data_IF_251105698973
#
_entry.id   IF_251105698973
#
_cell.length_a   1.000
_cell.length_b   1.000
_cell.length_c   1.000
_cell.angle_alpha   90.00
_cell.angle_beta   90.00
_cell.angle_gamma   90.00
#
_symmetry.space_group_name_H-M   'P 1'
#
loop_
_entity.id
_entity.type
_entity.pdbx_description
1 polymer ?
#
# COMPACT_ATOMS: atom_id res chain seq x y z
N UNK A 1 78.06 -12.16 -31.37
CA UNK A 1 77.04 -12.14 -31.14
C UNK A 1 76.41 -11.74 -30.22
N UNK A 2 75.18 -10.88 -30.49
CA UNK A 2 74.46 -9.56 -29.93
C UNK A 2 73.75 -10.13 -28.40
N UNK A 3 73.95 -9.69 -27.24
CA UNK A 3 73.22 -9.97 -25.53
C UNK A 3 72.65 -8.95 -25.66
N UNK A 4 71.44 -9.18 -25.76
CA UNK A 4 70.32 -7.60 -25.31
C UNK A 4 70.38 -7.61 -23.54
N UNK A 5 70.65 -7.06 -23.05
CA UNK A 5 70.60 -7.08 -21.52
C UNK A 5 69.27 -6.69 -20.83
N UNK A 6 68.68 -7.74 -20.05
CA UNK A 6 67.51 -7.61 -19.81
C UNK A 6 66.77 -6.01 -19.21
N UNK A 7 65.39 -5.81 -19.23
CA UNK A 7 64.72 -5.11 -18.70
C UNK A 7 63.81 -5.45 -17.33
N UNK A 8 64.70 -5.15 -16.44
CA UNK A 8 63.42 -5.18 -14.84
C UNK A 8 63.86 -3.77 -13.82
N UNK A 9 62.56 -3.03 -14.26
CA UNK A 9 62.01 -1.81 -12.94
C UNK A 9 60.74 -1.44 -13.85
N UNK A 10 59.86 -1.67 -13.30
CA UNK A 10 58.88 -0.51 -13.13
C UNK A 10 56.86 -1.08 -12.84
N UNK A 11 57.10 -2.33 -12.92
CA UNK A 11 55.45 -3.15 -12.34
C UNK A 11 55.13 -2.81 -10.82
N UNK A 12 56.20 -2.97 -10.16
CA UNK A 12 55.89 -2.70 -8.91
C UNK A 12 55.45 -1.23 -8.35
N UNK A 13 55.34 -0.36 -8.96
CA UNK A 13 55.43 1.08 -8.91
C UNK A 13 53.99 1.57 -9.29
N UNK A 14 53.31 0.94 -10.27
CA UNK A 14 52.20 1.16 -11.17
C UNK A 14 51.18 0.15 -10.10
N UNK A 15 51.04 -0.66 -9.40
CA UNK A 15 49.86 -1.62 -8.73
C UNK A 15 50.27 -0.58 -7.39
N UNK A 16 51.07 -0.43 -6.62
CA UNK A 16 51.54 0.30 -5.63
C UNK A 16 50.61 1.90 -5.78
N UNK A 17 50.74 2.81 -6.83
CA UNK A 17 49.74 3.31 -7.04
C UNK A 17 48.65 3.22 -7.45
N UNK A 18 47.99 2.43 -8.05
CA UNK A 18 46.59 2.10 -8.25
C UNK A 18 46.07 1.40 -7.08
N UNK A 19 46.39 1.08 -5.94
CA UNK A 19 46.08 1.03 -5.16
C UNK A 19 45.89 1.59 -3.71
N UNK A 20 46.75 2.57 -3.45
CA UNK A 20 46.53 3.81 -3.29
C UNK A 20 45.57 5.05 -4.10
N UNK A 21 45.46 4.73 -5.32
CA UNK A 21 44.22 5.91 -5.71
C UNK A 21 42.89 4.97 -5.48
N UNK A 22 42.69 3.60 -5.30
CA UNK A 22 41.37 2.91 -5.30
C UNK A 22 40.89 3.16 -3.34
N UNK A 23 42.51 3.03 -2.72
CA UNK A 23 41.83 3.36 -1.20
C UNK A 23 41.40 4.85 -0.92
N UNK A 24 41.88 5.90 -1.98
CA UNK A 24 41.44 7.58 -1.69
C UNK A 24 40.04 7.19 -2.17
N UNK A 25 39.81 6.50 -3.07
CA UNK A 25 38.04 6.71 -3.72
C UNK A 25 37.22 5.93 -2.34
N UNK A 26 37.28 5.11 -1.71
CA UNK A 26 36.96 4.54 -0.97
C UNK A 26 36.29 5.36 0.42
N UNK A 27 37.68 6.76 0.95
CA UNK A 27 37.19 7.41 2.22
C UNK A 27 35.71 8.95 1.93
N UNK A 28 35.60 9.17 0.62
CA UNK A 28 35.02 10.17 0.14
C UNK A 28 33.63 9.56 0.19
N UNK A 29 32.91 8.41 0.69
CA UNK A 29 31.57 7.74 0.80
C UNK A 29 30.77 8.01 1.76
N UNK A 30 31.93 8.57 3.07
CA UNK A 30 31.29 8.75 3.77
C UNK A 30 31.69 9.80 4.53
N UNK A 31 30.02 10.26 4.56
CA UNK A 31 29.67 11.55 5.62
C UNK A 31 29.42 12.68 4.00
N UNK A 32 28.67 12.48 3.06
CA UNK A 32 28.09 13.68 2.04
C UNK A 32 27.13 13.83 3.03
N UNK A 33 26.77 14.77 3.91
CA UNK A 33 25.59 15.33 4.34
C UNK A 33 24.85 15.68 3.27
N UNK A 34 23.70 14.84 2.81
CA UNK A 34 23.00 15.50 1.38
C UNK A 34 21.77 17.01 2.26
N UNK A 35 22.33 17.47 1.10
CA UNK A 35 21.73 19.07 1.38
C UNK A 35 20.51 19.10 1.27
N UNK A 36 20.06 19.30 2.78
CA UNK A 36 18.35 19.89 3.01
C UNK A 36 17.91 20.70 1.81
N UNK A 37 16.80 20.48 0.95
CA UNK A 37 16.43 21.17 0.04
C UNK A 37 15.05 21.82 0.71
N UNK A 38 14.87 23.09 0.69
CA UNK A 38 14.25 23.93 1.32
C UNK A 38 12.67 24.32 0.66
N UNK A 39 11.71 23.64 0.99
CA UNK A 39 10.58 23.67 -0.12
C UNK A 39 9.81 24.76 0.70
N UNK A 40 9.42 25.38 0.16
CA UNK A 40 8.31 26.49 1.06
C UNK A 40 6.62 25.95 0.90
N UNK A 41 6.23 25.73 1.81
CA UNK A 41 4.85 25.48 2.21
C UNK A 41 3.72 26.34 1.86
N UNK A 42 2.59 25.89 1.04
CA UNK A 42 1.36 26.83 0.71
C UNK A 42 0.53 26.99 1.88
N UNK A 43 0.60 28.81 1.73
CA UNK A 43 0.19 29.15 2.69
C UNK A 43 -1.65 29.26 2.73
N UNK A 44 -2.23 28.94 3.71
CA UNK A 44 -4.13 28.65 3.49
C UNK A 44 -4.50 30.49 3.35
N UNK A 45 -5.29 30.47 3.04
CA UNK A 45 -6.24 31.43 3.05
C UNK A 45 -6.56 32.12 4.46
N UNK A 46 -6.66 32.97 5.23
CA UNK A 46 -7.59 33.36 6.19
C UNK A 46 -8.73 34.06 5.80
N UNK A 47 -9.73 33.51 6.28
CA UNK A 47 -11.33 33.87 5.53
C UNK A 47 -12.03 33.80 6.92
N UNK A 48 -12.11 35.07 7.59
CA UNK A 48 -12.80 35.13 8.70
C UNK A 48 -13.81 35.13 9.28
N UNK A 49 -14.95 33.52 9.57
CA UNK A 49 -15.95 32.95 9.42
C UNK A 49 -16.73 33.24 11.56
N UNK A 50 -17.75 33.77 11.74
CA UNK A 50 -17.81 34.01 13.26
C UNK A 50 -18.79 32.78 13.40
N UNK A 51 -18.51 32.03 14.95
CA UNK A 51 -19.18 30.81 14.99
C UNK A 51 -19.39 31.14 16.55
N UNK A 52 -20.58 30.98 16.57
CA UNK A 52 -21.41 31.36 17.94
C UNK A 52 -21.87 29.94 18.26
N UNK A 53 -21.61 29.48 19.69
CA UNK A 53 -22.13 28.52 20.41
C UNK A 53 -22.01 29.04 22.11
N UNK A 54 -23.13 28.15 22.72
CA UNK A 54 -23.09 28.58 23.97
C UNK A 54 -23.51 29.81 23.98
N UNK A 55 -23.29 31.18 23.70
CA UNK A 55 -22.93 32.46 23.91
C UNK A 55 -21.78 32.93 23.97
N UNK A 56 -21.10 32.21 23.05
CA UNK A 56 -19.69 32.52 23.26
C UNK A 56 -18.93 32.42 21.73
N UNK A 57 -18.75 33.14 21.27
CA UNK A 57 -18.53 34.22 19.86
C UNK A 57 -16.87 33.72 19.54
N UNK A 58 -16.26 32.77 18.68
CA UNK A 58 -14.90 32.88 17.95
C UNK A 58 -14.80 32.94 16.67
N UNK A 59 -13.64 33.63 15.95
CA UNK A 59 -13.18 33.68 14.75
C UNK A 59 -12.93 32.42 14.44
N UNK A 60 -13.30 31.65 13.18
CA UNK A 60 -12.65 30.33 12.80
C UNK A 60 -12.08 31.15 11.03
N UNK A 61 -10.65 31.20 10.78
CA UNK A 61 -10.49 32.10 10.13
C UNK A 61 -10.12 30.58 8.74
N UNK A 62 -10.36 29.78 9.05
CA UNK A 62 -10.02 28.44 8.08
C UNK A 62 -11.32 27.12 7.97
N UNK A 63 -12.53 28.01 8.07
CA UNK A 63 -13.81 27.34 8.52
C UNK A 63 -14.23 26.84 6.88
N UNK A 64 -13.74 27.58 5.85
CA UNK A 64 -13.78 26.95 4.44
C UNK A 64 -13.29 25.80 4.21
N UNK A 65 -12.02 25.67 4.89
CA UNK A 65 -11.32 24.28 4.63
C UNK A 65 -11.88 23.04 4.87
N UNK A 66 -13.42 22.91 6.00
CA UNK A 66 -14.11 21.76 5.91
C UNK A 66 -15.43 21.86 4.80
N UNK A 67 -15.52 22.80 3.52
CA UNK A 67 -16.34 22.62 2.44
C UNK A 67 -15.57 21.64 1.25
N UNK A 68 -15.80 20.27 1.69
CA UNK A 68 -15.12 19.50 0.45
C UNK A 68 -15.41 19.49 -0.68
N UNK A 69 -16.66 20.48 -1.20
CA UNK A 69 -16.86 20.88 -2.62
C UNK A 69 -16.13 22.06 -3.20
N UNK A 70 -15.71 22.81 -2.51
CA UNK A 70 -15.46 24.40 -2.52
C UNK A 70 -14.17 23.78 -3.38
N UNK A 71 -13.61 25.00 -4.42
CA UNK A 71 -13.23 24.53 -5.41
C UNK A 71 -11.51 25.58 -4.68
N UNK A 72 -11.47 26.28 -3.95
CA UNK A 72 -10.81 26.43 -3.32
C UNK A 72 -10.19 25.75 -2.00
N UNK A 73 -10.31 24.58 -1.48
CA UNK A 73 -10.20 23.54 -0.95
C UNK A 73 -9.66 22.78 -1.80
N UNK A 74 -9.78 22.00 -2.81
CA UNK A 74 -9.28 20.96 -3.69
C UNK A 74 -8.13 21.50 -4.00
N UNK A 75 -8.01 22.75 -4.69
CA UNK A 75 -6.94 23.94 -4.83
C UNK A 75 -5.93 23.84 -3.98
N UNK A 76 -6.05 24.01 -2.36
CA UNK A 76 -5.52 23.96 -1.44
C UNK A 76 -4.67 22.93 -1.04
N UNK A 77 -5.60 21.37 -1.02
CA UNK A 77 -5.00 20.15 -0.89
C UNK A 77 -4.10 19.62 -2.37
N UNK A 78 -4.11 19.97 -3.53
CA UNK A 78 -3.48 19.78 -4.53
C UNK A 78 -2.08 20.45 -4.13
N UNK A 79 -1.89 21.63 -3.56
CA UNK A 79 -0.56 22.45 -3.58
C UNK A 79 -0.08 21.99 -2.21
N UNK A 80 -0.88 21.05 -1.29
CA UNK A 80 -0.07 20.63 -0.29
C UNK A 80 0.66 19.27 -0.91
N UNK A 81 -0.18 18.61 -1.62
CA UNK A 81 -0.06 17.01 -2.07
C UNK A 81 1.31 17.37 -3.02
N UNK A 82 1.83 18.77 -3.70
CA UNK A 82 2.72 18.83 -4.75
C UNK A 82 3.60 18.93 -3.33
N UNK A 83 3.74 20.04 -2.54
CA UNK A 83 4.94 19.96 -1.56
C UNK A 83 4.88 18.91 -0.58
N UNK A 84 4.00 17.97 -0.27
CA UNK A 84 4.23 16.55 0.38
C UNK A 84 5.30 15.87 -0.41
N UNK A 85 4.78 16.00 -1.57
CA UNK A 85 5.81 14.69 -2.84
C UNK A 85 7.37 15.32 -2.61
N UNK A 86 7.68 16.82 -2.92
CA UNK A 86 8.93 17.69 -3.13
C UNK A 86 9.50 17.18 -1.19
N UNK A 87 9.05 17.11 -0.39
CA UNK A 87 9.70 17.38 0.66
C UNK A 87 9.88 16.15 0.66
N UNK A 88 8.93 15.04 0.68
CA UNK A 88 8.87 13.60 1.07
C UNK A 88 9.91 12.69 -0.26
N UNK A 89 10.03 13.46 -0.85
CA UNK A 89 10.97 12.18 -2.44
C UNK A 89 12.16 11.51 -2.06
N UNK A 90 12.84 12.36 -1.00
CA UNK A 90 13.70 12.02 -0.92
C UNK A 90 14.08 10.47 0.02
N UNK A 91 13.26 10.13 0.81
CA UNK A 91 12.29 8.92 1.58
C UNK A 91 11.68 7.96 0.86
N UNK A 92 11.40 7.92 -1.07
CA UNK A 92 10.80 7.03 -1.30
C UNK A 92 11.75 5.59 -1.01
N UNK A 93 12.69 5.79 -1.69
CA UNK A 93 13.61 4.40 -1.16
C UNK A 93 13.53 3.67 0.34
N UNK A 94 13.17 4.65 1.35
CA UNK A 94 13.14 4.11 2.69
C UNK A 94 11.65 3.94 2.85
N UNK A 95 10.36 4.23 2.25
CA UNK A 95 9.30 3.90 2.58
C UNK A 95 8.85 2.95 1.46
N UNK A 96 9.19 2.25 0.66
CA UNK A 96 9.07 0.93 -0.27
C UNK A 96 9.82 0.25 0.93
N UNK A 97 11.26 0.09 1.21
CA UNK A 97 11.73 -0.83 2.13
C UNK A 97 10.75 -1.14 3.63
N UNK A 98 10.73 -0.16 4.31
CA UNK A 98 9.62 -0.22 5.22
C UNK A 98 8.19 -1.14 4.73
N UNK A 99 7.99 -0.80 3.79
CA UNK A 99 6.05 -1.01 3.10
C UNK A 99 6.41 -2.74 3.18
N UNK A 100 7.98 -2.67 2.47
CA UNK A 100 8.07 -4.48 2.38
C UNK A 100 8.41 -5.18 3.54
N UNK A 101 9.16 -4.51 4.67
CA UNK A 101 9.70 -5.26 6.14
C UNK A 101 8.12 -5.81 6.80
N UNK A 102 7.65 -4.25 6.44
CA UNK A 102 6.24 -4.51 7.30
C UNK A 102 4.98 -5.41 6.87
N UNK A 103 4.98 -5.80 5.53
CA UNK A 103 4.26 -6.68 4.83
C UNK A 103 4.73 -7.72 5.05
N UNK A 104 5.88 -8.36 5.10
CA UNK A 104 6.58 -9.28 5.25
C UNK A 104 6.44 -9.82 6.76
N UNK A 105 5.94 -9.52 7.53
CA UNK A 105 5.58 -9.40 8.90
C UNK A 105 4.67 -10.09 9.26
N UNK A 106 3.58 -9.73 8.35
CA UNK A 106 2.32 -10.31 8.50
C UNK A 106 1.84 -11.46 7.98
N UNK A 107 1.35 -12.61 9.19
CA UNK A 107 1.32 -13.45 9.06
C UNK A 107 -0.45 -13.81 7.96
N UNK A 108 0.14 -14.45 6.46
CA UNK A 108 -1.62 -14.68 5.61
C UNK A 108 -2.55 -15.29 6.54
N UNK A 109 -2.20 -16.40 6.86
CA UNK A 109 -3.10 -17.07 7.87
C UNK A 109 -2.43 -17.16 9.13
N UNK A 110 -3.08 -16.80 10.24
CA UNK A 110 -2.90 -16.40 11.79
C UNK A 110 -4.11 -16.98 12.93
N UNK A 111 -3.53 -17.69 13.75
CA UNK A 111 -4.40 -18.19 14.84
C UNK A 111 -4.22 -16.84 16.10
N UNK A 112 -5.36 -17.14 16.64
CA UNK A 112 -4.90 -16.37 17.98
C UNK A 112 -4.71 -17.24 19.22
N UNK A 113 -3.93 -16.72 20.07
CA UNK A 113 -4.46 -17.55 21.59
C UNK A 113 -5.08 -18.21 21.92
N UNK A 114 -5.70 -19.32 22.32
CA UNK A 114 -7.17 -19.41 22.43
C UNK A 114 -7.40 -19.30 24.18
N UNK A 115 -8.27 -18.51 24.09
CA UNK A 115 -8.42 -17.80 25.79
C UNK A 115 -9.41 -19.27 26.06
N UNK A 116 -9.90 -19.54 27.76
CA UNK A 116 -10.96 -20.36 27.91
C UNK A 116 -11.80 -19.59 28.75
N UNK A 117 -13.04 -19.80 28.47
CA UNK A 117 -14.24 -18.94 28.85
C UNK A 117 -14.97 -20.53 29.41
N UNK A 118 -15.08 -20.74 30.31
CA UNK A 118 -16.05 -21.97 31.02
C UNK A 118 -15.64 -22.72 30.32
N UNK A 119 -16.20 -24.00 29.63
CA UNK A 119 -15.79 -25.58 29.09
C UNK A 119 -15.49 -25.28 27.72
N UNK A 120 -15.41 -23.90 27.39
CA UNK A 120 -14.88 -24.11 25.69
C UNK A 120 -13.61 -22.65 25.57
N UNK A 121 -12.84 -22.96 24.56
CA UNK A 121 -11.66 -22.13 24.05
C UNK A 121 -12.21 -21.78 22.72
N UNK A 122 -12.12 -20.60 23.22
CA UNK A 122 -12.04 -19.35 21.75
C UNK A 122 -10.83 -18.93 21.42
N UNK A 123 -10.84 -18.78 20.33
CA UNK A 123 -9.48 -18.65 19.24
C UNK A 123 -10.36 -17.51 18.04
N UNK A 124 -9.39 -16.37 17.35
CA UNK A 124 -9.84 -16.03 16.09
C UNK A 124 -8.81 -17.00 15.54
N UNK A 125 -9.32 -16.86 13.76
CA UNK A 125 -8.55 -17.40 12.81
C UNK A 125 -8.66 -17.13 11.62
N UNK A 126 -7.85 -16.31 11.17
CA UNK A 126 -7.62 -15.78 9.79
C UNK A 126 -6.87 -17.00 8.71
N UNK A 127 -8.12 -17.18 7.89
CA UNK A 127 -7.70 -17.80 6.45
C UNK A 127 -8.15 -17.10 5.07
N UNK A 128 -6.83 -17.75 3.89
CA UNK A 128 -7.41 -17.04 2.57
C UNK A 128 -8.37 -18.44 2.22
N UNK A 129 -9.63 -17.67 1.81
CA UNK A 129 -10.70 -18.55 1.40
C UNK A 129 -10.74 -17.70 -0.17
N UNK A 130 -10.76 -16.98 -0.77
CA UNK A 130 -10.31 -16.45 -2.12
C UNK A 130 -9.34 -15.58 -2.12
N UNK A 131 -8.18 -16.20 -3.15
CA UNK A 131 -6.92 -15.70 -3.20
C UNK A 131 -7.04 -14.53 -4.10
N UNK A 132 -6.27 -14.11 -4.38
CA UNK A 132 -6.15 -12.47 -4.80
C UNK A 132 -5.85 -12.93 -6.33
N UNK A 133 -6.14 -12.67 -7.66
CA UNK A 133 -6.03 -12.87 -8.62
C UNK A 133 -6.21 -11.35 -9.59
N UNK A 134 -4.60 -10.67 -10.19
CA UNK A 134 -5.09 -9.22 -10.72
C UNK A 134 -5.70 -9.82 -11.89
N UNK A 135 -6.14 -10.50 -12.55
CA UNK A 135 -7.20 -9.92 -13.79
C UNK A 135 -9.19 -10.09 -13.36
N UNK A 136 -8.76 -10.14 -12.02
CA UNK A 136 -10.50 -10.04 -11.12
C UNK A 136 -11.00 -8.84 -10.32
N UNK A 137 -11.52 -8.16 -10.38
CA UNK A 137 -11.88 -7.46 -9.83
C UNK A 137 -13.28 -8.24 -8.62
N UNK A 138 -12.89 -8.11 -7.17
CA UNK A 138 -13.86 -8.84 -6.60
C UNK A 138 -14.84 -7.68 -6.36
N UNK A 139 -15.64 -7.87 -6.08
CA UNK A 139 -16.89 -7.13 -5.92
C UNK A 139 -17.96 -6.88 -4.94
N UNK A 140 -18.55 -8.16 -4.79
CA UNK A 140 -19.13 -8.90 -3.52
C UNK A 140 -18.71 -10.00 -3.05
N UNK A 141 -19.06 -10.67 -1.90
CA UNK A 141 -19.73 -12.01 -1.18
C UNK A 141 -20.52 -11.89 -0.48
N UNK A 142 -21.65 -13.32 -0.28
CA UNK A 142 -22.57 -13.59 0.68
C UNK A 142 -22.21 -14.94 1.23
N UNK A 143 -22.11 -14.94 2.84
CA UNK A 143 -21.60 -16.43 3.09
C UNK A 143 -23.19 -16.98 3.46
N UNK A 144 -23.29 -17.89 3.11
CA UNK A 144 -24.42 -19.19 2.96
C UNK A 144 -23.60 -20.48 3.78
N UNK A 145 -24.83 -21.07 4.83
CA UNK A 145 -24.66 -22.30 5.05
C UNK A 145 -23.95 -23.28 4.74
N UNK A 146 -24.22 -23.18 3.21
CA UNK A 146 -23.65 -24.46 2.70
C UNK A 146 -22.33 -24.32 1.56
N UNK A 147 -22.13 -23.08 1.29
CA UNK A 147 -21.12 -22.47 0.45
C UNK A 147 -21.29 -20.60 0.42
N UNK A 148 -19.94 -20.04 0.12
CA UNK A 148 -19.73 -18.66 0.06
C UNK A 148 -19.97 -18.42 -1.59
N UNK A 149 -20.70 -17.41 -2.06
CA UNK A 149 -21.03 -16.64 -3.57
C UNK A 149 -20.00 -15.48 -3.40
N UNK A 150 -19.36 -15.13 -4.43
CA UNK A 150 -18.60 -14.34 -4.57
C UNK A 150 -18.76 -13.94 -6.45
N UNK A 151 -19.62 -12.48 -5.95
CA UNK A 151 -19.18 -11.81 -6.74
C UNK A 151 -18.19 -10.90 -7.50
N UNK A 152 -18.16 -11.40 -8.55
CA UNK A 152 -17.00 -10.77 -9.39
C UNK A 152 -16.58 -10.51 -10.80
N UNK A 153 -16.08 -9.72 -11.10
CA UNK A 153 -15.39 -9.30 -12.57
C UNK A 153 -14.69 -9.52 -13.06
N UNK A 154 -14.70 -10.53 -14.28
CA UNK A 154 -13.23 -10.81 -15.54
C UNK A 154 -13.76 -10.26 -16.82
N UNK A 155 -12.35 -9.73 -17.22
CA UNK A 155 -13.03 -8.98 -18.75
C UNK A 155 -14.40 -8.26 -18.80
N UNK A 156 -14.58 -7.52 -17.60
CA UNK A 156 -15.97 -6.73 -17.67
C UNK A 156 -16.82 -7.15 -17.55
N UNK A 157 -17.21 -8.79 -17.95
CA UNK A 157 -18.24 -9.09 -17.27
C UNK A 157 -18.31 -10.07 -16.07
N UNK A 158 -19.44 -9.87 -15.10
CA UNK A 158 -20.08 -9.40 -13.70
C UNK A 158 -19.88 -11.32 -14.12
N UNK A 159 -19.73 -12.45 -13.02
CA UNK A 159 -19.36 -13.37 -12.54
C UNK A 159 -19.57 -13.73 -11.86
N UNK A 160 -20.46 -15.05 -10.65
CA UNK A 160 -21.11 -15.62 -9.83
C UNK A 160 -20.19 -17.19 -9.48
N UNK A 161 -18.81 -16.83 -9.00
CA UNK A 161 -18.40 -18.25 -8.25
C UNK A 161 -18.86 -18.62 -7.10
N UNK A 162 -19.58 -20.03 -7.13
CA UNK A 162 -19.68 -20.60 -5.94
C UNK A 162 -18.68 -21.43 -5.74
N UNK A 163 -18.47 -21.32 -3.87
CA UNK A 163 -17.13 -21.75 -3.09
C UNK A 163 -17.97 -23.00 -2.25
N UNK A 164 -18.33 -24.09 -2.15
CA UNK A 164 -18.70 -25.04 -1.27
C UNK A 164 -17.69 -24.97 0.01
N UNK A 165 -18.55 -25.01 1.07
CA UNK A 165 -17.36 -25.03 2.56
C UNK A 165 -17.04 -26.79 2.23
N UNK A 166 -18.22 -27.64 1.99
CA UNK A 166 -17.37 -29.04 1.85
C UNK A 166 -17.74 -29.69 0.99
N UNK A 167 -16.69 -30.76 0.20
CA UNK A 167 -16.65 -31.67 -0.19
C UNK A 167 -17.00 -31.70 -1.83
N UNK A 168 -17.36 -30.36 -2.21
CA UNK A 168 -17.77 -29.98 -3.68
C UNK A 168 -16.96 -29.14 -4.16
N UNK A 169 -16.38 -29.28 -5.39
CA UNK A 169 -15.67 -28.20 -5.83
C UNK A 169 -16.25 -27.17 -6.61
N UNK A 170 -15.56 -25.87 -6.23
CA UNK A 170 -15.79 -24.90 -6.64
C UNK A 170 -16.82 -24.56 -8.15
N UNK A 171 -17.59 -23.79 -8.69
CA UNK A 171 -17.71 -23.12 -9.98
C UNK A 171 -18.39 -22.19 -10.10
N UNK A 172 -18.44 -21.64 -12.00
CA UNK A 172 -19.29 -20.24 -11.90
C UNK A 172 -20.65 -21.10 -12.30
N UNK A 173 -21.66 -20.40 -11.82
CA UNK A 173 -23.30 -19.94 -12.69
C UNK A 173 -23.19 -19.73 -14.05
N UNK A 174 -23.14 -21.34 -15.14
CA UNK A 174 -23.52 -20.56 -16.22
C UNK A 174 -25.24 -20.15 -15.95
N UNK A 175 -25.59 -18.71 -17.28
CA UNK A 175 -26.61 -18.38 -17.35
C UNK A 175 -27.12 -18.77 -18.71
N UNK A 176 -26.31 -19.06 -19.51
CA UNK A 176 -26.96 -19.85 -20.67
C UNK A 176 -26.41 -18.44 -21.81
N UNK A 177 -26.58 -17.43 -21.45
CA UNK A 177 -26.57 -16.23 -22.33
C UNK A 177 -25.16 -15.86 -22.28
N UNK A 178 -24.64 -15.06 -23.29
CA UNK A 178 -23.29 -14.27 -23.40
C UNK A 178 -22.95 -13.03 -22.94
N UNK A 179 -24.24 -12.50 -22.44
CA UNK A 179 -24.51 -11.06 -21.72
C UNK A 179 -25.30 -10.93 -20.92
N UNK A 180 -25.08 -10.94 -19.31
CA UNK A 180 -26.49 -11.37 -18.87
C UNK A 180 -26.36 -9.86 -17.76
N UNK A 181 -27.49 -9.24 -17.14
CA UNK A 181 -27.46 -8.68 -16.25
C UNK A 181 -27.90 -9.52 -14.60
N UNK A 182 -27.00 -9.57 -13.88
CA UNK A 182 -27.40 -10.21 -12.60
C UNK A 182 -26.38 -9.67 -11.34
N UNK A 183 -26.62 -9.13 -10.18
CA UNK A 183 -26.15 -8.72 -8.95
C UNK A 183 -26.60 -9.65 -7.67
N UNK A 184 -25.80 -9.63 -6.65
CA UNK A 184 -26.32 -10.37 -5.36
C UNK A 184 -26.95 -8.79 -4.21
N UNK A 185 -27.89 -9.08 -4.06
CA UNK A 185 -28.44 -8.12 -3.32
C UNK A 185 -29.01 -8.97 -1.72
N UNK A 186 -29.14 -8.00 -0.99
CA UNK A 186 -29.21 -8.81 0.43
C UNK A 186 -30.59 -9.11 0.66
N UNK A 187 -30.77 -10.74 0.58
CA UNK A 187 -31.89 -11.11 1.03
C UNK A 187 -31.42 -11.78 2.31
N UNK A 188 -32.58 -11.04 3.42
CA UNK A 188 -32.26 -11.76 4.54
C UNK A 188 -32.63 -13.22 4.59
N UNK A 189 -31.28 -13.98 4.97
CA UNK A 189 -32.06 -15.47 5.25
C UNK A 189 -32.76 -15.49 6.04
N UNK A 190 -34.15 -16.10 6.07
CA UNK A 190 -35.68 -15.84 6.78
C UNK A 190 -35.16 -17.37 7.41
N UNK A 191 -34.09 -17.17 8.64
CA UNK A 191 -33.98 -18.48 9.42
C UNK A 191 -35.41 -18.66 10.64
N UNK A 192 -36.88 -18.66 9.76
CA UNK A 192 -38.06 -19.02 11.01
C UNK A 192 -38.28 -20.42 10.87
N UNK A 193 -37.51 -21.00 11.53
CA UNK A 193 -38.33 -22.39 12.15
C UNK A 193 -38.29 -22.27 13.45
#
# INVERSE_FOLDING_TARGET
>A
MKNIAPFHQNNGILIRCAVVLLLIFTMVNCSQKRPYEKFEPPIAKKIPEKITMHGHTRIDNYYWLGERDNPLVIKYLRAENDYLEKVMAHTEALQETLFEEIRGRIKETDLSVPERKGDYFYYIRWEEVIPHRDDVELLRFQIHRDYLVVEERMNGLRQFRIHPWFGEKEYYIDFGETTYLAYLDTIPELDSK
#
